data_IF_428736130346
#
_entry.id   IF_428736130346
#
_cell.length_a   1.000
_cell.length_b   1.000
_cell.length_c   1.000
_cell.angle_alpha   90.00
_cell.angle_beta   90.00
_cell.angle_gamma   90.00
#
_symmetry.space_group_name_H-M   'P 1'
#
loop_
_entity.id
_entity.type
_entity.pdbx_description
1 polymer ?
#
# COMPACT_ATOMS: atom_id res chain seq x y z
N UNK A 1 -79.73 -7.59 -2.34
CA UNK A 1 -79.07 -6.94 -1.46
C UNK A 1 -77.71 -8.10 -2.06
N UNK A 2 -76.72 -7.57 -2.91
CA UNK A 2 -75.31 -7.82 -3.56
C UNK A 2 -74.98 -6.62 -4.54
N UNK A 3 -74.08 -6.35 -4.68
CA UNK A 3 -73.35 -5.65 -5.86
C UNK A 3 -72.06 -4.56 -5.75
N UNK A 4 -71.86 -4.00 -4.70
CA UNK A 4 -70.65 -3.03 -4.67
C UNK A 4 -69.71 -3.24 -4.65
N UNK A 5 -68.97 -4.96 -4.41
CA UNK A 5 -67.88 -5.22 -4.37
C UNK A 5 -66.46 -4.82 -5.80
N UNK A 6 -66.99 -4.02 -6.88
CA UNK A 6 -66.61 -3.77 -8.03
C UNK A 6 -65.93 -2.39 -8.05
N UNK A 7 -66.42 -1.71 -6.81
CA UNK A 7 -65.72 0.04 -7.35
C UNK A 7 -64.54 -0.18 -6.17
N UNK A 8 -64.09 -0.60 -5.33
CA UNK A 8 -63.00 -0.51 -4.41
C UNK A 8 -61.78 -1.20 -4.89
N UNK A 9 -61.62 -1.94 -5.37
CA UNK A 9 -60.65 -2.99 -6.14
C UNK A 9 -59.46 -2.26 -7.16
N UNK A 10 -61.02 -1.42 -8.14
CA UNK A 10 -60.48 -1.21 -9.61
C UNK A 10 -60.12 0.36 -9.11
N UNK A 11 -60.54 0.65 -8.34
CA UNK A 11 -59.73 2.50 -7.62
C UNK A 11 -58.28 2.46 -7.42
N UNK A 12 -58.41 1.46 -6.66
CA UNK A 12 -57.31 0.60 -6.02
C UNK A 12 -56.04 0.38 -6.79
N UNK A 13 -56.17 0.00 -7.87
CA UNK A 13 -55.24 -0.66 -8.82
C UNK A 13 -55.12 0.50 -10.11
N UNK A 14 -55.96 0.88 -9.99
CA UNK A 14 -55.94 2.38 -10.86
C UNK A 14 -54.75 3.62 -10.48
N UNK A 15 -55.05 3.90 -8.70
CA UNK A 15 -54.18 4.74 -7.83
C UNK A 15 -52.74 4.14 -7.73
N UNK A 16 -52.88 2.79 -7.99
CA UNK A 16 -51.68 1.97 -7.54
C UNK A 16 -50.66 2.02 -8.99
N UNK A 17 -50.88 1.75 -9.97
CA UNK A 17 -50.58 1.85 -11.30
C UNK A 17 -50.66 3.52 -11.48
N UNK A 18 -51.20 4.23 -11.04
CA UNK A 18 -51.09 6.05 -11.55
C UNK A 18 -49.98 6.30 -10.55
N UNK A 19 -49.48 5.68 -9.69
CA UNK A 19 -48.62 6.26 -8.33
C UNK A 19 -47.67 5.56 -8.40
N UNK A 20 -47.61 4.14 -8.96
CA UNK A 20 -46.00 3.63 -8.94
C UNK A 20 -45.25 4.04 -10.10
N UNK A 21 -45.70 5.41 -10.66
CA UNK A 21 -43.94 5.86 -11.54
C UNK A 21 -42.78 6.30 -10.76
N UNK A 22 -43.16 7.22 -9.41
CA UNK A 22 -42.93 6.78 -7.92
C UNK A 22 -42.00 5.71 -7.70
N UNK A 23 -42.60 4.49 -7.53
CA UNK A 23 -41.27 3.06 -6.80
C UNK A 23 -40.84 2.73 -8.06
N UNK A 24 -41.35 2.85 -9.05
CA UNK A 24 -40.67 2.38 -10.31
C UNK A 24 -39.41 2.99 -10.80
N UNK A 25 -39.49 3.98 -10.58
CA UNK A 25 -37.99 4.99 -11.31
C UNK A 25 -37.12 4.85 -10.15
N UNK A 26 -37.38 4.76 -8.36
CA UNK A 26 -36.87 4.44 -7.32
C UNK A 26 -36.30 3.09 -7.44
N UNK A 27 -36.94 2.45 -8.08
CA UNK A 27 -36.19 0.83 -8.44
C UNK A 27 -35.52 0.86 -9.44
N UNK A 28 -35.59 1.24 -10.34
CA UNK A 28 -34.77 1.69 -11.59
C UNK A 28 -33.17 2.16 -10.97
N UNK A 29 -33.57 3.32 -10.20
CA UNK A 29 -32.53 4.40 -9.59
C UNK A 29 -31.38 2.89 -8.65
N UNK A 30 -32.07 2.45 -7.77
CA UNK A 30 -31.24 1.44 -6.80
C UNK A 30 -30.64 0.48 -7.63
N UNK A 31 -31.35 -0.07 -8.78
CA UNK A 31 -30.64 -0.98 -9.88
C UNK A 31 -29.55 -0.14 -10.50
N UNK A 32 -29.63 0.63 -10.90
CA UNK A 32 -28.17 1.66 -11.21
C UNK A 32 -27.32 1.96 -10.32
N UNK A 33 -27.67 2.30 -9.22
CA UNK A 33 -26.74 2.25 -7.67
C UNK A 33 -25.85 1.08 -7.96
N UNK A 34 -26.78 0.03 -7.33
CA UNK A 34 -26.32 -1.36 -7.26
C UNK A 34 -24.99 -1.82 -8.43
N UNK A 35 -25.39 -1.63 -9.46
CA UNK A 35 -24.50 -1.77 -10.54
C UNK A 35 -23.61 -1.34 -10.63
N UNK A 36 -23.44 -0.05 -10.28
CA UNK A 36 -22.21 0.88 -10.38
C UNK A 36 -21.61 1.06 -9.00
N UNK A 37 -22.06 0.75 -8.16
CA UNK A 37 -21.10 0.25 -6.74
C UNK A 37 -20.40 -0.74 -7.44
N UNK A 38 -20.55 -1.84 -7.56
CA UNK A 38 -20.35 -3.05 -8.20
C UNK A 38 -18.82 -2.82 -9.29
N UNK A 39 -19.30 -1.74 -10.44
CA UNK A 39 -18.15 -1.29 -11.33
C UNK A 39 -17.19 -0.47 -11.08
N UNK A 40 -17.57 0.05 -9.71
CA UNK A 40 -16.43 1.31 -8.88
C UNK A 40 -15.89 -0.24 -8.31
N UNK A 41 -16.01 -1.20 -7.30
CA UNK A 41 -15.41 -2.19 -6.46
C UNK A 41 -14.78 -2.52 -7.38
N UNK A 42 -15.00 -3.18 -8.87
CA UNK A 42 -14.15 -3.92 -9.68
C UNK A 42 -13.20 -3.15 -10.19
N UNK A 43 -13.18 -2.21 -11.03
CA UNK A 43 -12.73 -0.54 -11.60
C UNK A 43 -11.30 -0.56 -10.26
N UNK A 44 -11.35 -0.35 -8.72
CA UNK A 44 -10.78 -0.62 -7.83
C UNK A 44 -10.12 -1.84 -7.90
N UNK A 45 -10.33 -2.62 -7.87
CA UNK A 45 -9.62 -4.13 -7.63
C UNK A 45 -8.14 -4.03 -8.84
N UNK A 46 -8.96 -3.60 -9.91
CA UNK A 46 -7.66 -3.13 -11.02
C UNK A 46 -7.08 -2.26 -10.65
N UNK A 47 -6.89 -1.16 -10.46
CA UNK A 47 -6.30 0.34 -10.09
C UNK A 47 -5.23 -0.21 -8.97
N UNK A 48 -5.59 -1.24 -7.94
CA UNK A 48 -4.96 -1.50 -6.75
C UNK A 48 -4.01 -2.15 -7.17
N UNK A 49 -4.53 -3.70 -8.31
CA UNK A 49 -3.44 -4.31 -8.27
C UNK A 49 -2.28 -3.92 -9.30
N UNK A 50 -2.66 -2.68 -10.23
CA UNK A 50 -1.77 -2.16 -11.36
C UNK A 50 -0.51 -1.24 -10.20
N UNK A 51 -1.20 -0.21 -9.26
CA UNK A 51 0.09 0.16 -8.65
C UNK A 51 0.73 -0.91 -7.57
N UNK A 52 0.14 -1.53 -7.02
CA UNK A 52 0.60 -3.16 -6.77
C UNK A 52 1.94 -3.47 -7.22
N UNK A 53 1.58 -3.30 -8.15
CA UNK A 53 3.06 -4.13 -9.39
C UNK A 53 4.37 -3.16 -9.63
N UNK A 54 3.69 -1.40 -9.53
CA UNK A 54 5.21 -0.72 -9.26
C UNK A 54 5.72 -0.44 -7.75
N UNK A 55 4.88 -1.21 -7.11
CA UNK A 55 5.21 -0.92 -5.14
C UNK A 55 6.15 -2.15 -5.35
N UNK A 56 5.93 -3.39 -5.91
CA UNK A 56 6.68 -4.59 -6.00
C UNK A 56 8.08 -4.94 -6.70
N UNK A 57 8.36 -3.72 -7.82
CA UNK A 57 9.34 -3.42 -8.32
C UNK A 57 10.06 -2.34 -7.75
N UNK A 58 9.88 -1.47 -7.20
CA UNK A 58 10.26 -0.83 -5.79
C UNK A 58 11.39 -1.59 -4.49
N UNK A 59 10.20 -2.22 -4.05
CA UNK A 59 10.53 -3.05 -3.03
C UNK A 59 11.79 -4.22 -3.22
N UNK A 60 11.98 -4.57 -4.61
CA UNK A 60 13.10 -5.67 -4.91
C UNK A 60 14.45 -4.68 -5.21
N UNK A 61 14.33 -3.64 -5.95
CA UNK A 61 15.20 -2.39 -5.76
C UNK A 61 15.98 -2.07 -4.71
N UNK A 62 15.18 -1.75 -3.29
CA UNK A 62 15.42 -1.62 -1.87
C UNK A 62 16.06 -2.62 -1.25
N UNK A 63 16.08 -3.87 -1.76
CA UNK A 63 16.58 -5.19 -0.81
C UNK A 63 18.04 -4.89 -1.49
N UNK A 64 17.90 -4.56 -2.77
CA UNK A 64 19.43 -4.84 -3.75
C UNK A 64 20.13 -3.60 -3.38
N UNK A 65 19.82 -2.64 -3.00
CA UNK A 65 20.17 -1.42 -2.82
C UNK A 65 20.84 -1.45 -1.03
N UNK A 66 20.24 -2.19 -0.09
CA UNK A 66 20.38 -2.42 1.17
C UNK A 66 21.66 -3.82 1.41
N UNK A 67 21.68 -4.20 0.23
CA UNK A 67 22.62 -5.38 0.25
C UNK A 67 24.18 -4.67 -0.13
N UNK A 68 23.77 -3.59 -1.27
CA UNK A 68 25.13 -3.41 -1.90
C UNK A 68 25.74 -2.40 -0.61
N UNK A 69 24.32 -1.66 -0.05
CA UNK A 69 24.73 -0.82 0.99
C UNK A 69 25.94 -1.38 2.03
N UNK A 70 25.72 -2.53 2.59
CA UNK A 70 25.92 -3.99 3.74
C UNK A 70 27.24 -4.40 3.30
N UNK A 71 27.46 -4.54 1.81
CA UNK A 71 28.56 -4.72 1.06
C UNK A 71 29.74 -3.76 0.85
N UNK A 72 29.38 -2.78 0.92
CA UNK A 72 30.20 -1.55 0.86
C UNK A 72 30.78 -1.30 2.07
N UNK A 73 29.94 -0.99 3.11
CA UNK A 73 30.40 -1.32 4.71
C UNK A 73 30.79 -2.28 5.13
N UNK A 74 30.60 -3.52 4.99
CA UNK A 74 31.35 -4.69 4.91
C UNK A 74 33.11 -4.34 4.79
N UNK A 75 33.18 -4.16 3.70
CA UNK A 75 34.46 -3.34 2.49
C UNK A 75 35.49 -1.87 3.52
N UNK A 76 33.76 -1.29 3.86
CA UNK A 76 34.50 0.14 4.07
C UNK A 76 35.26 -0.36 5.80
N UNK A 77 34.41 -1.18 6.97
CA UNK A 77 34.72 -0.94 8.40
C UNK A 77 35.74 -1.61 8.80
N UNK A 78 36.77 -2.41 8.29
CA UNK A 78 37.79 -3.49 9.03
C UNK A 78 39.17 -3.06 7.86
N UNK A 79 38.80 -3.71 6.41
CA UNK A 79 40.28 -3.89 6.10
C UNK A 79 41.45 -2.94 5.68
N UNK A 80 40.89 -1.71 5.35
CA UNK A 80 41.47 -1.09 4.64
C UNK A 80 42.39 0.43 5.84
N UNK A 81 41.92 1.01 6.70
CA UNK A 81 42.34 1.39 7.46
C UNK A 81 43.79 0.62 8.58
N UNK A 82 43.24 -0.64 9.09
CA UNK A 82 43.74 -1.31 9.65
C UNK A 82 45.11 -1.90 8.76
N UNK A 83 45.07 -2.28 7.50
CA UNK A 83 46.07 -2.89 6.57
C UNK A 83 46.66 -1.51 6.36
N UNK A 84 46.38 -0.64 6.01
CA UNK A 84 47.03 0.75 5.92
C UNK A 84 48.06 1.08 6.90
N UNK A 85 47.55 1.00 8.33
CA UNK A 85 48.41 1.21 9.34
C UNK A 85 49.35 0.06 9.95
N UNK A 86 49.05 -1.15 9.45
CA UNK A 86 49.98 -1.97 9.56
C UNK A 86 51.06 -1.91 8.71
N UNK A 87 50.71 -2.15 7.11
CA UNK A 87 51.73 -2.10 6.65
C UNK A 87 52.74 -1.14 5.87
N UNK A 88 51.89 0.00 5.68
CA UNK A 88 52.53 1.09 6.10
C UNK A 88 53.56 1.77 6.76
N UNK A 89 53.13 1.79 7.69
CA UNK A 89 53.47 2.89 9.23
C UNK A 89 54.21 1.58 10.53
N UNK A 90 54.16 0.06 10.10
CA UNK A 90 54.67 -0.93 10.56
C UNK A 90 54.54 -0.75 12.41
N UNK A 91 53.13 -0.08 12.23
CA UNK A 91 52.74 -0.16 13.92
C UNK A 91 52.76 -1.69 14.31
N UNK A 92 53.50 -2.24 15.20
CA UNK A 92 53.78 -3.35 15.75
C UNK A 92 52.98 -2.87 17.67
N UNK A 93 52.40 -3.66 17.90
CA UNK A 93 51.92 -3.00 18.94
C UNK A 93 52.53 -3.25 20.25
N UNK A 94 53.54 -2.30 20.57
CA UNK A 94 54.32 -1.75 21.40
C UNK A 94 54.10 -2.33 22.64
N UNK A 95 54.74 -3.15 24.05
CA UNK A 95 53.96 -4.00 25.10
C UNK A 95 54.40 -2.46 26.43
N UNK A 96 52.90 -2.68 27.05
CA UNK A 96 53.04 -1.43 28.29
C UNK A 96 54.25 -1.03 29.21
N UNK A 97 55.36 -1.48 29.18
CA UNK A 97 57.01 -1.07 29.55
C UNK A 97 57.77 -0.21 29.04
N UNK A 98 57.08 0.47 27.79
CA UNK A 98 57.55 1.35 27.14
C UNK A 98 57.00 2.71 26.46
N UNK A 99 55.88 3.24 27.21
CA UNK A 99 54.78 4.41 27.04
C UNK A 99 55.90 5.61 27.22
N UNK A 100 55.90 6.64 26.08
CA UNK A 100 56.90 7.85 26.64
C UNK A 100 55.22 9.21 26.36
N UNK A 101 54.33 9.51 27.24
CA UNK A 101 53.46 10.36 27.53
C UNK A 101 53.68 11.55 27.14
N UNK A 102 53.79 12.47 26.30
CA UNK A 102 54.25 13.58 25.95
C UNK A 102 52.80 14.25 26.42
N UNK A 103 52.63 15.04 27.90
CA UNK A 103 51.83 15.84 28.14
C UNK A 103 52.01 17.21 27.12
N UNK A 104 52.03 17.66 26.70
CA UNK A 104 52.00 19.37 25.98
C UNK A 104 50.68 19.88 27.15
N UNK A 105 50.99 20.44 27.15
CA UNK A 105 50.47 22.14 28.28
C UNK A 105 50.67 23.41 27.14
#
# INVERSE_FOLDING_TARGET
>A
MAGERHGLVGVIGRDLIRNAKIPLVLLVAVIISAVSVVTVAHKTRLLIAEKERSAIDFDSLDIEWRNLLLEENALGDHSRVENIATETLHMQHVDPAQENIVITQ
#
